data_IF_705867068892
#
_entry.id   IF_705867068892
#
_cell.length_a   1.000
_cell.length_b   1.000
_cell.length_c   1.000
_cell.angle_alpha   90.00
_cell.angle_beta   90.00
_cell.angle_gamma   90.00
#
_symmetry.space_group_name_H-M   'P 1'
#
loop_
_entity.id
_entity.type
_entity.pdbx_description
1 polymer ?
#
# COMPACT_ATOMS: atom_id res chain seq x y z
N UNK A 1 -27.73 6.96 -8.29
CA UNK A 1 -27.30 5.86 -7.30
C UNK A 1 -27.23 6.03 -6.06
N UNK A 2 -26.59 6.45 -5.74
CA UNK A 2 -26.30 7.43 -3.99
C UNK A 2 -27.50 8.08 -3.80
N UNK A 3 -27.39 8.87 -4.55
CA UNK A 3 -29.22 9.12 -3.74
C UNK A 3 -30.52 8.62 -3.55
N UNK A 4 -30.53 7.50 -4.64
CA UNK A 4 -31.75 6.76 -4.36
C UNK A 4 -31.29 5.99 -3.04
N UNK A 5 -30.37 5.57 -3.11
CA UNK A 5 -30.16 4.67 -1.62
C UNK A 5 -30.97 5.49 -0.48
N UNK A 6 -29.81 6.26 -0.51
CA UNK A 6 -29.60 7.73 0.69
C UNK A 6 -31.87 7.87 0.58
N UNK A 7 -32.83 8.42 -0.48
CA UNK A 7 -34.29 8.55 -0.40
C UNK A 7 -34.50 7.03 0.32
N UNK A 8 -34.23 5.74 -0.25
CA UNK A 8 -34.94 4.78 0.50
C UNK A 8 -34.62 4.49 1.95
N UNK A 9 -33.51 4.93 2.69
CA UNK A 9 -32.63 4.97 3.76
C UNK A 9 -33.67 5.66 4.77
N UNK A 10 -33.89 6.90 4.13
CA UNK A 10 -34.71 8.09 4.49
C UNK A 10 -36.27 7.69 4.71
N UNK A 11 -36.83 6.96 3.90
CA UNK A 11 -38.41 6.53 3.82
C UNK A 11 -38.21 5.42 4.87
N UNK A 12 -37.51 4.65 4.86
CA UNK A 12 -37.36 3.37 5.69
C UNK A 12 -37.34 3.81 7.47
N UNK A 13 -36.63 5.37 7.77
CA UNK A 13 -36.38 5.66 8.82
C UNK A 13 -37.97 6.51 9.48
N UNK A 14 -37.96 7.07 8.73
CA UNK A 14 -39.40 7.41 8.63
C UNK A 14 -40.98 7.21 8.35
N UNK A 15 -40.97 6.42 8.04
CA UNK A 15 -42.30 5.13 8.06
C UNK A 15 -42.97 4.66 9.52
N UNK A 16 -43.75 5.32 9.45
CA UNK A 16 -44.72 4.58 10.92
C UNK A 16 -45.29 3.55 10.33
N UNK A 17 -45.86 2.91 9.43
CA UNK A 17 -46.20 1.90 9.50
C UNK A 17 -45.26 0.96 9.42
N UNK A 18 -45.27 -1.02 10.10
CA UNK A 18 -44.35 -1.80 10.18
C UNK A 18 -44.04 -2.29 8.77
N UNK A 19 -45.18 -2.44 7.81
CA UNK A 19 -45.39 -3.29 7.00
C UNK A 19 -44.22 -2.45 5.53
N UNK A 20 -45.00 -1.37 5.79
CA UNK A 20 -43.81 -0.57 4.53
C UNK A 20 -42.55 -0.09 4.78
N UNK A 21 -41.72 -0.45 6.59
CA UNK A 21 -41.03 0.04 6.64
C UNK A 21 -39.87 -1.10 7.03
N UNK A 22 -41.00 -2.28 7.07
CA UNK A 22 -39.48 -3.41 6.69
C UNK A 22 -39.59 -3.38 5.16
N UNK A 23 -40.50 -3.17 4.29
CA UNK A 23 -40.25 -3.48 2.56
C UNK A 23 -38.87 -2.14 2.46
N UNK A 24 -39.26 -0.78 2.85
CA UNK A 24 -38.22 0.10 2.18
C UNK A 24 -36.54 -0.40 2.48
N UNK A 25 -36.75 -0.91 3.84
CA UNK A 25 -35.52 -1.77 4.44
C UNK A 25 -34.97 -3.03 3.54
N UNK A 26 -36.02 -3.68 3.06
CA UNK A 26 -35.56 -4.32 2.64
C UNK A 26 -34.77 -4.10 1.13
N UNK A 27 -35.68 -3.28 0.70
CA UNK A 27 -35.47 -2.94 -0.63
C UNK A 27 -33.64 -1.95 -1.15
N UNK A 28 -33.76 -1.42 0.65
CA UNK A 28 -31.79 -0.90 0.85
C UNK A 28 -31.34 -1.79 0.85
N UNK A 29 -31.58 -2.99 1.71
CA UNK A 29 -30.79 -4.11 1.96
C UNK A 29 -30.55 -4.78 0.49
N UNK A 30 -31.29 -5.12 -0.38
CA UNK A 30 -30.96 -5.54 -1.85
C UNK A 30 -30.20 -4.16 -2.86
N UNK A 31 -30.38 -3.08 -2.37
CA UNK A 31 -29.76 -2.34 -3.12
C UNK A 31 -28.53 -2.28 -2.84
N UNK A 32 -28.02 -2.19 -1.56
CA UNK A 32 -26.89 -2.45 -0.68
C UNK A 32 -25.77 -3.94 -1.21
N UNK A 33 -26.65 -4.80 -1.16
CA UNK A 33 -26.14 -6.16 -1.74
C UNK A 33 -25.43 -6.19 -3.12
N UNK A 34 -25.88 -5.61 -3.91
CA UNK A 34 -26.27 -5.22 -5.64
C UNK A 34 -24.91 -4.62 -5.74
N UNK A 35 -25.01 -3.04 -5.23
CA UNK A 35 -23.79 -2.04 -5.20
C UNK A 35 -22.44 -2.91 -4.80
N UNK A 36 -23.06 -3.50 -3.74
CA UNK A 36 -21.72 -4.62 -2.83
C UNK A 36 -20.98 -5.28 -4.18
N UNK A 37 -22.08 -6.04 -4.44
CA UNK A 37 -21.57 -7.29 -5.27
C UNK A 37 -21.00 -6.53 -6.77
N UNK A 38 -21.57 -5.32 -7.53
CA UNK A 38 -20.34 -4.78 -8.79
C UNK A 38 -19.33 -3.91 -7.43
N UNK A 39 -18.59 -3.92 -6.64
CA UNK A 39 -17.71 -2.75 -6.28
C UNK A 39 -16.60 -2.88 -6.93
N UNK A 40 -16.05 -3.84 -7.41
CA UNK A 40 -14.71 -3.83 -8.22
C UNK A 40 -14.90 -2.92 -9.23
N UNK A 41 -16.04 -2.40 -10.49
CA UNK A 41 -16.53 -1.64 -11.27
C UNK A 41 -16.19 -0.24 -10.67
N UNK A 42 -16.74 0.20 -9.48
CA UNK A 42 -16.78 1.25 -8.83
C UNK A 42 -15.68 2.30 -8.63
N UNK A 43 -15.71 3.50 -8.26
CA UNK A 43 -14.50 4.50 -8.32
C UNK A 43 -13.80 3.51 -7.61
N UNK A 44 -12.57 4.17 -7.28
CA UNK A 44 -11.21 3.60 -6.90
C UNK A 44 -11.87 3.52 -5.19
N UNK A 45 -12.08 4.40 -4.71
CA UNK A 45 -12.36 4.37 -2.73
C UNK A 45 -13.53 3.35 -2.85
N UNK A 46 -14.56 2.81 -3.10
CA UNK A 46 -15.37 1.74 -3.22
C UNK A 46 -14.93 0.68 -3.17
N UNK A 47 -13.84 0.24 -3.69
CA UNK A 47 -12.97 -1.27 -3.39
C UNK A 47 -12.11 -1.19 -2.74
N UNK A 48 -12.44 -2.01 -1.68
CA UNK A 48 -11.33 -1.71 -0.05
C UNK A 48 -9.89 -2.19 -0.68
N UNK A 49 -9.41 -2.86 -1.79
CA UNK A 49 -8.41 -3.35 -2.63
C UNK A 49 -7.94 -2.30 -3.44
N UNK A 50 -8.53 -1.31 -3.79
CA UNK A 50 -8.36 -0.53 -4.84
C UNK A 50 -6.81 -0.12 -4.38
N UNK A 51 -6.80 0.50 -3.44
CA UNK A 51 -5.57 1.38 -2.90
C UNK A 51 -4.27 0.66 -2.94
N UNK A 52 -4.41 -0.67 -2.68
CA UNK A 52 -3.37 -2.15 -2.75
C UNK A 52 -2.93 -2.17 -4.22
N UNK A 53 -4.02 -2.04 -5.21
CA UNK A 53 -3.21 -2.51 -6.55
C UNK A 53 -2.61 -1.52 -7.29
N UNK A 54 -2.92 -0.11 -6.85
CA UNK A 54 -2.02 1.01 -7.36
C UNK A 54 -0.51 0.68 -6.72
N UNK A 55 -0.35 -0.26 -5.36
CA UNK A 55 0.92 0.02 -4.63
C UNK A 55 2.01 -1.03 -5.60
N UNK A 56 0.87 -2.19 -5.69
CA UNK A 56 1.00 -3.43 -6.43
C UNK A 56 1.51 -3.12 -8.54
N UNK A 57 1.28 -2.35 -8.91
CA UNK A 57 1.57 -1.76 -10.13
C UNK A 57 2.92 -1.46 -9.79
N UNK A 58 3.15 0.00 -8.76
CA UNK A 58 4.28 0.38 -8.66
C UNK A 58 5.32 -0.13 -8.64
N UNK A 59 4.73 -1.46 -7.49
CA UNK A 59 6.81 -2.60 -7.00
C UNK A 59 6.34 -2.84 -7.91
N UNK A 60 5.89 -3.49 -9.09
CA UNK A 60 6.15 -4.47 -10.53
C UNK A 60 7.39 -4.08 -11.23
N UNK A 61 7.64 -2.37 -10.97
CA UNK A 61 8.53 -1.59 -12.28
C UNK A 61 9.56 -2.47 -11.32
N UNK A 62 10.18 -2.92 -10.31
CA UNK A 62 11.39 -3.02 -9.18
C UNK A 62 11.40 -4.47 -9.49
N UNK A 63 11.54 -4.94 -11.30
CA UNK A 63 11.59 -6.61 -11.04
C UNK A 63 13.23 -6.51 -10.88
N UNK A 64 13.71 -7.77 -10.19
CA UNK A 64 15.13 -8.28 -10.31
C UNK A 64 16.15 -7.94 -11.53
N UNK A 65 15.44 -7.84 -12.70
CA UNK A 65 16.04 -7.54 -14.03
C UNK A 65 16.17 -6.13 -14.24
N UNK A 66 15.69 -4.97 -13.45
CA UNK A 66 15.52 -3.97 -13.91
C UNK A 66 16.87 -3.30 -13.82
N UNK A 67 17.77 -3.55 -12.80
CA UNK A 67 18.91 -3.09 -12.58
C UNK A 67 19.92 -3.61 -14.11
N UNK A 68 20.20 -2.72 -14.94
CA UNK A 68 21.11 -3.06 -16.64
C UNK A 68 22.41 -2.87 -15.94
N UNK A 69 22.88 -2.49 -15.09
CA UNK A 69 24.61 -1.61 -14.30
C UNK A 69 24.61 -3.09 -13.91
N UNK A 70 24.12 -4.03 -13.16
CA UNK A 70 24.51 -5.15 -12.21
C UNK A 70 25.45 -6.53 -13.51
N UNK A 71 24.45 -6.66 -14.36
CA UNK A 71 25.11 -7.68 -15.36
C UNK A 71 26.16 -6.99 -16.11
N UNK A 72 26.88 -5.69 -16.29
CA UNK A 72 27.52 -5.12 -16.93
C UNK A 72 28.47 -4.45 -16.21
N UNK A 73 28.85 -4.32 -14.63
CA UNK A 73 29.26 -4.20 -13.80
C UNK A 73 31.08 -4.09 -14.53
N UNK A 74 31.36 -3.18 -15.62
CA UNK A 74 33.14 -3.59 -16.40
C UNK A 74 34.00 -2.38 -15.37
N UNK A 75 33.60 -1.20 -15.12
CA UNK A 75 34.02 -0.35 -14.68
C UNK A 75 33.76 0.32 -13.15
N UNK A 76 34.17 1.27 -13.01
CA UNK A 76 34.05 1.83 -11.14
C UNK A 76 32.54 2.44 -11.62
N UNK A 77 32.17 3.24 -12.78
CA UNK A 77 31.14 4.19 -12.98
C UNK A 77 29.75 2.87 -12.91
N UNK A 78 30.61 2.02 -13.82
CA UNK A 78 28.91 1.29 -14.05
C UNK A 78 28.81 0.29 -12.32
N UNK A 79 29.74 0.07 -11.48
CA UNK A 79 29.78 -0.14 -10.36
C UNK A 79 28.98 0.72 -9.28
N UNK A 80 28.90 1.98 -9.46
CA UNK A 80 29.08 3.06 -8.80
C UNK A 80 27.32 3.12 -8.93
N UNK A 81 27.21 3.01 -10.45
CA UNK A 81 25.80 3.55 -11.14
C UNK A 81 24.50 1.86 -10.45
N UNK A 82 25.16 0.94 -10.67
CA UNK A 82 24.28 -0.34 -10.34
C UNK A 82 23.92 -0.16 -8.56
N UNK A 83 25.04 -0.02 -7.87
CA UNK A 83 25.03 0.66 -6.03
C UNK A 83 23.98 1.66 -5.98
N UNK A 84 23.99 3.05 -6.48
CA UNK A 84 23.16 3.85 -6.80
C UNK A 84 21.58 3.40 -7.49
N UNK A 85 21.61 2.53 -8.28
CA UNK A 85 20.27 2.16 -8.55
C UNK A 85 19.54 1.29 -7.70
N UNK A 86 20.55 0.13 -7.07
CA UNK A 86 20.07 -0.95 -6.24
C UNK A 86 19.23 0.02 -4.70
N UNK A 87 19.92 1.26 -4.29
CA UNK A 87 19.66 1.94 -3.66
C UNK A 87 18.39 2.52 -3.26
N UNK A 88 18.14 3.19 -4.57
CA UNK A 88 17.05 3.70 -4.87
C UNK A 88 15.76 3.09 -4.81
N UNK A 89 16.39 2.03 -5.72
CA UNK A 89 14.92 0.47 -5.80
C UNK A 89 14.92 0.12 -4.48
N UNK A 90 15.49 0.50 -3.25
CA UNK A 90 15.40 0.28 -1.93
C UNK A 90 14.32 1.25 -1.10
N UNK A 91 15.04 1.95 -1.43
CA UNK A 91 14.34 3.38 -0.96
C UNK A 91 12.52 3.40 -1.12
N UNK A 92 12.80 3.13 -2.64
CA UNK A 92 11.55 3.40 -3.25
C UNK A 92 10.34 1.98 -2.83
N UNK A 93 10.60 0.57 -2.26
CA UNK A 93 9.50 -0.60 -1.60
C UNK A 93 9.75 0.43 -0.54
N UNK A 94 10.36 0.86 0.15
CA UNK A 94 10.45 1.07 1.88
C UNK A 94 9.42 1.85 1.98
N UNK A 95 9.58 2.89 1.33
CA UNK A 95 8.36 4.20 1.40
C UNK A 95 7.02 3.86 0.70
N UNK A 96 7.20 2.52 -0.11
CA UNK A 96 5.76 1.95 -0.41
C UNK A 96 4.89 1.00 0.56
N UNK A 97 6.04 0.31 1.70
CA UNK A 97 5.61 -0.62 2.74
C UNK A 97 5.42 0.34 3.73
N UNK A 98 5.52 1.87 3.88
CA UNK A 98 5.27 2.40 4.86
C UNK A 98 3.92 3.22 4.33
N UNK A 99 3.57 3.40 3.19
CA UNK A 99 2.02 3.52 2.67
C UNK A 99 0.99 2.74 2.93
N UNK A 100 1.86 1.47 2.51
CA UNK A 100 0.80 0.25 3.41
C UNK A 100 0.48 -0.44 4.87
N UNK A 101 1.58 0.30 5.36
CA UNK A 101 1.58 -0.14 6.28
C UNK A 101 0.06 1.07 7.13
N UNK A 102 0.57 1.90 6.98
CA UNK A 102 -0.80 3.16 7.35
C UNK A 102 -2.23 2.79 6.78
N UNK A 103 -2.33 2.38 5.32
CA UNK A 103 -3.36 1.88 5.01
C UNK A 103 -3.90 1.03 5.73
N UNK A 104 -3.06 -0.23 6.76
CA UNK A 104 -3.74 -1.20 7.20
C UNK A 104 -4.21 -1.11 8.83
N UNK A 105 -3.77 0.33 9.01
CA UNK A 105 -3.96 1.14 9.95
C UNK A 105 -5.40 1.67 9.91
N UNK A 106 -5.75 1.88 9.05
CA UNK A 106 -6.66 3.38 8.62
C UNK A 106 -8.04 1.96 8.37
N UNK A 107 -7.58 0.76 7.38
CA UNK A 107 -8.43 -0.06 7.35
C UNK A 107 -8.85 -0.62 8.55
N UNK A 108 -7.98 -1.34 9.30
CA UNK A 108 -8.65 -2.12 10.56
C UNK A 108 -10.01 -1.21 11.25
N UNK A 109 -10.06 -0.21 10.77
CA UNK A 109 -10.77 1.19 11.75
C UNK A 109 -12.04 1.48 10.68
N UNK A 110 -12.08 1.06 10.10
CA UNK A 110 -13.00 1.98 8.39
C UNK A 110 -13.83 0.26 7.75
N UNK A 111 -13.36 -0.82 7.60
CA UNK A 111 -13.76 -1.79 7.02
C UNK A 111 -13.55 -2.97 7.70
N UNK A 112 -15.05 -3.71 8.21
CA UNK A 112 -14.88 -5.08 8.56
C UNK A 112 -14.42 -6.30 7.87
N UNK A 113 -13.67 -7.47 8.32
CA UNK A 113 -13.12 -8.21 7.58
C UNK A 113 -14.51 -9.63 6.83
N UNK A 114 -15.56 -9.19 7.59
CA UNK A 114 -16.83 -10.12 7.13
C UNK A 114 -17.05 -9.38 5.84
N UNK A 115 -16.90 -8.12 5.50
CA UNK A 115 -17.40 -7.52 3.95
C UNK A 115 -16.94 -8.04 2.65
N UNK A 116 -15.28 -8.88 2.83
CA UNK A 116 -14.81 -9.35 1.55
C UNK A 116 -15.12 -10.76 1.67
N UNK A 117 -14.93 -10.72 0.52
CA UNK A 117 -14.80 -12.75 -0.51
C UNK A 117 -13.74 -13.50 0.28
N UNK A 118 -13.41 -14.21 0.07
CA UNK A 118 -12.65 -15.43 0.83
C UNK A 118 -11.34 -14.85 0.17
N UNK A 119 -10.91 -14.97 -1.20
CA UNK A 119 -10.01 -14.67 -2.11
C UNK A 119 -9.99 -13.33 -1.92
N UNK A 120 -10.55 -12.28 -1.45
CA UNK A 120 -10.32 -10.67 -1.00
C UNK A 120 -9.81 -10.75 0.44
N UNK A 121 -10.11 -11.66 1.01
CA UNK A 121 -9.67 -11.58 1.96
C UNK A 121 -8.11 -12.22 2.19
N UNK A 122 -7.58 -13.31 1.73
CA UNK A 122 -6.40 -13.82 1.42
C UNK A 122 -4.95 -13.15 0.57
N UNK A 123 -6.21 -12.42 -0.19
CA UNK A 123 -5.27 -11.31 -0.88
C UNK A 123 -4.45 -10.03 -0.12
N UNK A 124 -5.57 -10.11 1.09
CA UNK A 124 -5.76 -8.82 1.83
C UNK A 124 -4.55 -9.31 2.86
N UNK A 125 -4.41 -10.84 3.18
CA UNK A 125 -3.81 -11.33 4.83
C UNK A 125 -2.37 -11.60 3.85
N UNK A 126 -2.14 -11.90 2.79
CA UNK A 126 -0.89 -12.23 1.98
C UNK A 126 -0.25 -10.27 2.21
N UNK A 127 -1.12 -9.64 1.58
CA UNK A 127 -0.32 -8.29 1.26
C UNK A 127 0.39 -7.73 2.78
N UNK A 128 -0.31 -7.80 3.83
CA UNK A 128 -0.07 -7.62 4.97
C UNK A 128 0.68 -8.35 5.77
N UNK A 129 1.03 -9.58 5.92
CA UNK A 129 2.20 -10.60 5.99
C UNK A 129 3.52 -10.05 5.22
N UNK A 130 2.86 -9.69 4.10
CA UNK A 130 4.36 -9.22 3.17
C UNK A 130 5.23 -7.97 3.60
N UNK A 131 4.27 -6.90 4.34
CA UNK A 131 4.81 -6.00 4.83
C UNK A 131 5.12 -5.65 5.90
N UNK A 132 4.59 -6.33 7.08
CA UNK A 132 5.31 -6.83 8.12
C UNK A 132 6.78 -7.61 7.90
N UNK A 133 6.95 -8.61 7.43
CA UNK A 133 8.29 -9.11 6.60
C UNK A 133 9.40 -8.30 6.13
N UNK A 134 8.75 -7.52 5.39
CA UNK A 134 9.95 -6.10 4.74
C UNK A 134 10.24 -5.57 5.87
N UNK A 135 9.30 -5.14 6.57
CA UNK A 135 9.25 -3.63 8.10
C UNK A 135 10.42 -4.53 8.91
N UNK A 136 10.13 -5.80 9.39
CA UNK A 136 11.11 -7.08 10.01
C UNK A 136 12.40 -6.43 9.46
N UNK A 137 12.07 -7.36 8.48
CA UNK A 137 13.44 -7.23 7.98
C UNK A 137 14.46 -6.10 7.78
N UNK A 138 14.10 -5.06 7.06
CA UNK A 138 14.78 -3.18 7.24
C UNK A 138 15.03 -3.18 8.90
N UNK A 139 14.14 -3.50 9.92
CA UNK A 139 14.14 -3.16 11.46
C UNK A 139 15.75 -3.86 11.97
N UNK A 140 15.73 -5.35 11.57
CA UNK A 140 16.41 -6.28 12.28
C UNK A 140 17.83 -5.85 11.81
N UNK A 141 18.41 -5.16 10.80
CA UNK A 141 19.79 -4.51 11.06
C UNK A 141 19.91 -3.63 12.20
N UNK A 142 19.22 -3.07 13.00
CA UNK A 142 19.83 -2.50 14.44
C UNK A 142 19.09 -2.63 14.98
N UNK A 143 19.78 -3.63 16.69
CA UNK A 143 19.07 -3.65 17.98
C UNK A 143 18.01 -3.13 18.33
N UNK A 144 17.09 -3.70 19.54
CA UNK A 144 15.55 -3.51 19.36
C UNK A 144 15.51 -2.49 20.78
N UNK A 145 14.82 -1.26 20.35
CA UNK A 145 14.73 -0.42 21.27
C UNK A 145 13.44 0.07 21.11
N UNK A 146 12.55 -0.15 22.53
CA UNK A 146 11.07 -0.11 22.44
C UNK A 146 10.53 1.07 22.44
N UNK A 147 10.32 1.93 21.18
CA UNK A 147 10.00 3.13 20.65
C UNK A 147 9.62 2.84 19.29
N UNK A 148 8.02 2.18 19.14
CA UNK A 148 7.46 2.69 18.23
C UNK A 148 7.83 2.18 16.78
N UNK A 149 7.89 1.08 15.95
CA UNK A 149 8.25 0.54 14.72
C UNK A 149 8.32 1.64 13.42
N UNK A 150 7.37 2.45 13.58
CA UNK A 150 7.41 4.21 12.83
C UNK A 150 8.72 5.05 13.15
N UNK A 151 9.30 5.01 14.74
CA UNK A 151 10.19 5.94 14.59
C UNK A 151 11.61 5.30 14.05
N UNK A 152 11.80 3.96 14.24
CA UNK A 152 12.99 2.75 13.82
C UNK A 152 12.89 2.62 12.37
N UNK A 153 11.64 2.71 11.63
CA UNK A 153 11.56 3.11 10.35
C UNK A 153 11.99 4.37 9.52
N UNK A 154 11.76 5.13 10.10
CA UNK A 154 11.91 6.44 9.90
C UNK A 154 13.63 6.94 9.86
N UNK A 155 14.15 6.24 11.35
CA UNK A 155 15.03 6.24 11.47
C UNK A 155 15.95 5.57 9.85
N UNK A 156 15.62 4.28 9.95
CA UNK A 156 16.60 3.56 8.81
C UNK A 156 16.28 4.16 7.43
N UNK A 157 15.17 5.34 7.19
CA UNK A 157 15.22 5.35 5.98
C UNK A 157 16.20 6.75 5.88
N UNK A 158 16.02 7.22 7.12
CA UNK A 158 16.95 8.59 6.55
C UNK A 158 18.33 8.53 6.85
N UNK A 159 18.74 7.30 7.38
CA UNK A 159 20.43 6.32 7.13
C UNK A 159 20.52 6.15 5.89
N UNK A 160 19.70 5.70 5.55
CA UNK A 160 19.63 4.80 3.79
C UNK A 160 19.57 5.73 3.27
N UNK A 161 18.98 7.33 3.30
CA UNK A 161 19.02 8.28 2.39
C UNK A 161 20.27 9.03 2.29
N UNK A 162 21.00 9.15 3.21
CA UNK A 162 22.38 10.01 3.93
C UNK A 162 23.39 9.06 2.97
N UNK A 163 23.37 7.09 2.86
CA UNK A 163 24.31 6.52 2.43
C UNK A 163 23.75 6.63 1.12
N UNK A 164 23.10 6.90 0.23
CA UNK A 164 22.29 7.13 -1.39
C UNK A 164 23.06 8.69 -1.28
N UNK A 165 22.90 9.36 -0.65
CA UNK A 165 23.74 10.68 -0.78
C UNK A 165 25.14 10.38 -0.98
N UNK A 166 25.70 10.24 0.02
CA UNK A 166 27.29 9.60 -0.04
C UNK A 166 27.49 9.12 -1.09
N UNK A 167 26.83 8.29 -1.82
CA UNK A 167 27.59 7.15 -2.81
C UNK A 167 27.25 8.19 -4.60
N UNK A 168 26.27 9.28 -4.52
CA UNK A 168 26.02 9.91 -5.19
C UNK A 168 26.90 11.67 -5.42
N UNK A 169 27.29 11.52 -4.65
CA UNK A 169 28.60 12.59 -4.37
C UNK A 169 29.74 11.89 -4.65
N UNK A 170 29.79 10.75 -4.04
CA UNK A 170 31.21 9.65 -5.07
C UNK A 170 31.15 10.20 -6.46
N UNK A 171 30.12 9.56 -6.94
CA UNK A 171 29.76 9.89 -8.01
C UNK A 171 29.92 10.74 -9.15
N UNK A 172 29.75 12.11 -8.27
CA UNK A 172 29.90 13.79 -8.78
C UNK A 172 31.56 13.73 -8.70
N UNK A 173 31.37 13.79 -7.78
CA UNK A 173 33.52 13.94 -7.73
C UNK A 173 34.33 13.02 -8.85
N UNK A 174 33.72 11.75 -9.05
CA UNK A 174 34.99 10.80 -9.67
C UNK A 174 34.52 11.33 -11.68
N UNK A 175 33.13 12.07 -11.53
CA UNK A 175 33.21 12.99 -12.76
C UNK A 175 33.33 14.51 -13.12
N UNK A 176 34.07 14.88 -11.92
CA UNK A 176 34.56 16.78 -12.02
C UNK A 176 36.25 16.41 -11.92
N UNK A 177 36.66 15.64 -11.70
CA UNK A 177 38.00 14.98 -11.75
C UNK A 177 38.37 14.49 -13.70
N UNK A 178 37.93 14.79 -14.08
CA UNK A 178 37.63 14.92 -15.83
C UNK A 178 37.70 16.02 -16.09
#
# INVERSE_FOLDING_TARGET
MSHHLAELMQRAEHEESPEKKEKYQQQAVELILKLWGHRRNMSSNAYPLARFKKIIESLSILSPEANVWERNKLGKYDSLAADAFSMIVDLYRALHFIEFTSLKINRSNQVPPSVLTTEEQEVYDFLISWAEEEMNFRSANKLPTEKSEVQHVSKFLSDHIDDLCEKLNMLKNELSEK
#
